data_IF_137050093465
#
_entry.id   IF_137050093465
#
_cell.length_a   1.000
_cell.length_b   1.000
_cell.length_c   1.000
_cell.angle_alpha   90.00
_cell.angle_beta   90.00
_cell.angle_gamma   90.00
#
_symmetry.space_group_name_H-M   'P 1'
#
loop_
_entity.id
_entity.type
_entity.pdbx_description
1 polymer ?
#
# COMPACT_ATOMS: atom_id res chain seq x y z
N UNK A 1 -1.89 -3.71 -2.29
CA UNK A 1 -1.41 -5.46 -2.36
C UNK A 1 -1.03 -5.62 -0.84
N UNK A 2 -1.58 -7.08 -1.03
CA UNK A 2 -1.31 -7.35 0.00
C UNK A 2 -0.21 -7.67 0.61
N UNK A 3 0.89 -7.22 0.96
CA UNK A 3 2.42 -7.38 1.09
C UNK A 3 2.21 -8.22 2.55
N UNK A 4 1.27 -7.76 3.88
CA UNK A 4 1.19 -8.20 4.88
C UNK A 4 1.65 -9.77 4.80
N UNK A 5 0.55 -10.27 4.26
CA UNK A 5 0.11 -11.73 3.80
C UNK A 5 1.27 -12.69 3.24
N UNK A 6 2.26 -11.75 2.05
CA UNK A 6 2.82 -12.53 1.41
C UNK A 6 4.22 -12.49 2.13
N UNK A 7 4.78 -11.77 2.49
CA UNK A 7 5.25 -11.22 3.94
C UNK A 7 5.56 -11.94 4.82
N UNK A 8 4.00 -12.76 5.63
CA UNK A 8 4.13 -13.43 6.66
C UNK A 8 4.71 -15.00 6.03
N UNK A 9 3.79 -15.13 4.95
CA UNK A 9 3.73 -16.77 4.19
C UNK A 9 5.46 -16.94 4.12
N UNK A 10 6.43 -15.90 3.51
CA UNK A 10 7.76 -15.89 3.20
C UNK A 10 8.74 -16.10 4.49
N UNK A 11 7.93 -15.17 5.86
CA UNK A 11 8.77 -15.62 6.92
C UNK A 11 8.35 -16.88 7.52
N UNK A 12 6.93 -17.70 7.13
CA UNK A 12 7.12 -18.67 8.07
C UNK A 12 7.88 -20.11 7.37
N UNK A 13 8.07 -19.41 5.71
CA UNK A 13 8.93 -20.74 5.24
C UNK A 13 10.20 -20.79 5.76
N UNK A 14 10.52 -19.71 6.33
CA UNK A 14 12.10 -19.57 6.75
C UNK A 14 12.20 -20.07 8.56
N UNK A 15 10.76 -19.90 9.06
CA UNK A 15 11.14 -20.91 10.32
C UNK A 15 9.95 -19.43 11.37
N UNK A 16 10.45 -18.67 10.60
CA UNK A 16 9.74 -17.17 12.25
C UNK A 16 7.81 -17.90 12.12
N UNK A 17 7.66 -17.86 13.66
CA UNK A 17 6.80 -18.11 14.56
C UNK A 17 5.55 -16.82 14.26
N UNK A 18 4.45 -16.34 14.15
CA UNK A 18 3.55 -15.65 14.52
C UNK A 18 3.60 -15.25 15.68
N UNK A 19 3.39 -14.42 16.35
CA UNK A 19 2.99 -13.98 18.03
C UNK A 19 1.45 -13.58 18.06
N UNK A 20 0.63 -14.03 19.11
CA UNK A 20 -0.70 -13.75 19.39
C UNK A 20 -1.14 -12.43 18.81
N UNK A 21 -0.35 -11.40 19.30
CA UNK A 21 -0.76 -10.09 18.58
C UNK A 21 0.02 -9.48 17.29
N UNK A 22 -0.10 -10.25 16.41
CA UNK A 22 0.81 -9.56 15.02
C UNK A 22 -0.05 -8.79 14.64
N UNK A 23 -0.99 -8.53 14.69
CA UNK A 23 -1.95 -7.26 13.60
C UNK A 23 -2.20 -6.30 14.53
N UNK A 24 -1.73 -5.53 16.08
CA UNK A 24 -1.91 -4.42 16.42
C UNK A 24 -0.74 -3.94 16.37
N UNK A 25 0.43 -3.84 15.98
CA UNK A 25 1.46 -3.18 15.88
C UNK A 25 2.05 -2.95 14.24
N UNK A 26 2.53 -1.68 14.23
CA UNK A 26 3.19 -1.24 12.95
C UNK A 26 4.36 -1.86 13.07
N UNK A 27 5.32 -2.47 14.12
CA UNK A 27 6.66 -2.94 14.33
C UNK A 27 6.65 -4.25 14.19
N UNK A 28 7.12 -4.53 12.94
CA UNK A 28 7.15 -6.02 12.37
C UNK A 28 7.96 -6.97 13.47
N UNK A 29 8.93 -6.42 13.91
CA UNK A 29 9.55 -7.29 15.36
C UNK A 29 8.39 -7.84 16.51
N UNK A 30 7.42 -7.21 16.37
CA UNK A 30 5.99 -7.79 17.34
C UNK A 30 5.33 -8.43 16.77
N UNK A 31 5.60 -8.79 15.55
CA UNK A 31 4.44 -9.71 14.75
C UNK A 31 5.29 -11.16 14.65
N UNK A 32 6.70 -11.55 15.12
CA UNK A 32 7.17 -12.66 15.16
C UNK A 32 8.19 -13.24 16.34
N UNK A 33 8.23 -14.17 16.66
CA UNK A 33 8.64 -14.63 18.11
C UNK A 33 10.34 -14.05 18.13
N UNK A 34 10.85 -14.56 16.57
CA UNK A 34 12.33 -14.84 16.57
C UNK A 34 13.14 -13.73 15.74
N UNK A 35 12.15 -12.56 15.76
CA UNK A 35 12.75 -11.47 14.92
C UNK A 35 12.91 -10.28 15.95
N UNK A 36 13.98 -9.99 15.89
CA UNK A 36 14.76 -8.86 16.60
C UNK A 36 14.58 -7.86 15.69
N UNK A 37 14.69 -6.68 16.73
CA UNK A 37 14.00 -5.30 16.20
C UNK A 37 15.54 -4.63 15.46
N UNK A 38 16.83 -4.57 15.63
CA UNK A 38 18.25 -4.70 14.96
C UNK A 38 17.82 -5.40 13.91
N UNK A 39 17.25 -6.72 13.46
CA UNK A 39 17.28 -7.03 12.26
C UNK A 39 15.86 -7.20 10.89
N UNK A 40 14.81 -6.58 11.98
CA UNK A 40 13.96 -6.42 10.85
C UNK A 40 13.55 -5.51 9.60
N UNK A 41 14.53 -4.27 9.97
CA UNK A 41 14.98 -3.51 8.57
C UNK A 41 15.67 -4.04 7.72
N UNK A 42 16.16 -5.18 7.82
CA UNK A 42 17.14 -5.91 7.49
C UNK A 42 16.27 -7.29 6.33
N UNK A 43 15.24 -7.85 7.42
CA UNK A 43 14.31 -9.04 6.62
C UNK A 43 13.33 -8.45 6.04
N UNK A 44 13.05 -7.35 6.37
CA UNK A 44 12.02 -6.56 5.08
C UNK A 44 12.71 -6.28 3.70
N UNK A 45 14.03 -5.62 3.88
CA UNK A 45 14.31 -4.96 2.63
C UNK A 45 15.05 -6.93 1.67
N UNK A 46 15.43 -7.78 2.63
CA UNK A 46 15.24 -9.19 1.77
C UNK A 46 14.35 -9.77 1.03
N UNK A 47 13.30 -9.38 1.18
CA UNK A 47 12.07 -10.07 1.35
C UNK A 47 11.68 -8.91 0.03
N UNK A 48 11.71 -7.65 0.02
CA UNK A 48 11.78 -6.86 -0.72
C UNK A 48 12.44 -6.73 -2.27
N UNK A 49 13.27 -7.53 -1.91
CA UNK A 49 14.63 -7.54 -3.45
C UNK A 49 14.03 -9.21 -3.40
N UNK A 50 13.54 -10.09 -3.24
CA UNK A 50 13.30 -11.37 -3.21
C UNK A 50 12.61 -11.30 -4.60
N UNK A 51 12.39 -12.45 -5.41
CA UNK A 51 11.56 -13.02 -6.58
C UNK A 51 10.11 -13.25 -6.18
N UNK A 52 9.66 -12.55 -4.71
CA UNK A 52 8.52 -12.56 -4.01
C UNK A 52 7.68 -11.82 -4.26
N UNK A 53 8.15 -10.35 -4.35
CA UNK A 53 7.60 -9.53 -4.86
C UNK A 53 6.94 -9.17 -5.80
N UNK A 54 7.43 -10.07 -7.33
CA UNK A 54 6.74 -9.80 -8.14
C UNK A 54 4.66 -10.88 -8.22
N UNK A 55 5.28 -10.92 -6.89
CA UNK A 55 3.60 -12.45 -7.68
C UNK A 55 2.94 -11.74 -5.83
N UNK A 56 3.01 -10.47 -5.15
CA UNK A 56 2.18 -10.00 -4.10
C UNK A 56 0.82 -9.62 -5.26
N UNK A 57 -0.42 -10.49 -4.16
CA UNK A 57 -1.42 -10.70 -4.55
C UNK A 57 -2.60 -9.03 -3.93
N UNK A 58 -3.26 -9.06 -4.78
CA UNK A 58 -4.19 -7.63 -4.76
C UNK A 58 -4.86 -7.68 -3.28
N UNK A 59 -4.57 -6.63 -2.87
CA UNK A 59 -5.35 -6.53 -1.37
C UNK A 59 -6.86 -7.00 -1.48
N UNK A 60 -7.50 -7.48 -0.93
CA UNK A 60 -8.88 -7.79 -0.89
C UNK A 60 -9.53 -7.71 -2.18
N UNK A 61 -10.31 -6.43 -2.19
CA UNK A 61 -11.39 -6.54 -3.77
C UNK A 61 -10.47 -5.07 -4.57
N UNK A 62 -9.34 -5.07 -4.57
CA UNK A 62 -8.87 -4.26 -5.04
C UNK A 62 -8.89 -4.09 -7.17
N UNK A 63 -8.51 -5.44 -7.16
CA UNK A 63 -8.92 -5.94 -8.63
C UNK A 63 -9.42 -5.57 -9.57
N UNK A 64 -11.03 -5.72 -8.52
CA UNK A 64 -12.20 -5.57 -9.44
C UNK A 64 -12.31 -4.15 -9.44
N UNK A 65 -12.26 -3.32 -8.11
CA UNK A 65 -12.86 -2.21 -8.27
C UNK A 65 -11.82 -1.11 -9.08
N UNK A 66 -10.43 -1.02 -8.79
CA UNK A 66 -9.57 -0.20 -9.34
C UNK A 66 -9.68 -0.64 -10.81
N UNK A 67 -9.84 -1.64 -11.78
CA UNK A 67 -10.58 -1.97 -13.07
C UNK A 67 -11.42 -1.29 -13.65
N UNK A 68 -13.07 -1.00 -12.76
CA UNK A 68 -13.86 -0.25 -12.34
C UNK A 68 -13.50 1.16 -12.55
N UNK A 69 -13.32 1.64 -11.72
CA UNK A 69 -12.55 3.47 -11.64
C UNK A 69 -11.63 3.56 -13.07
N UNK A 70 -10.93 2.44 -13.79
CA UNK A 70 -10.51 2.75 -15.08
C UNK A 70 -11.29 2.85 -15.90
N UNK A 71 -11.63 1.52 -16.18
CA UNK A 71 -12.92 1.24 -17.41
C UNK A 71 -14.17 2.13 -17.20
N UNK A 72 -14.65 2.93 -16.53
CA UNK A 72 -16.12 3.04 -16.14
C UNK A 72 -15.86 5.23 -15.83
N UNK A 73 -14.79 5.18 -14.99
CA UNK A 73 -14.82 6.31 -14.90
C UNK A 73 -13.08 7.23 -15.41
N UNK A 74 -12.36 6.60 -16.01
CA UNK A 74 -10.96 7.03 -16.75
C UNK A 74 -10.02 7.24 -15.73
N UNK A 75 -10.05 6.66 -14.29
CA UNK A 75 -9.18 7.33 -13.56
C UNK A 75 -7.98 6.52 -14.15
N UNK A 76 -6.43 6.83 -13.56
CA UNK A 76 -5.33 6.56 -13.92
C UNK A 76 -4.39 6.17 -11.96
N UNK A 77 -3.58 5.11 -12.03
CA UNK A 77 -2.96 5.15 -10.66
C UNK A 77 -1.58 5.24 -10.73
N UNK A 78 -0.84 6.58 -10.08
CA UNK A 78 0.35 6.31 -10.02
C UNK A 78 0.55 5.43 -8.57
N UNK A 79 1.63 5.01 -8.64
CA UNK A 79 2.06 4.11 -7.77
C UNK A 79 3.20 4.13 -6.88
N UNK A 80 3.56 4.62 -5.36
CA UNK A 80 4.14 5.30 -4.48
C UNK A 80 4.71 4.41 -3.16
N UNK A 81 5.91 3.72 -3.86
CA UNK A 81 5.73 2.44 -2.74
C UNK A 81 7.71 3.21 -2.30
N UNK A 82 7.70 2.49 -0.63
CA UNK A 82 8.79 1.98 -0.05
C UNK A 82 9.38 1.09 -0.37
N UNK A 83 9.55 0.65 -1.15
CA UNK A 83 10.10 -0.70 -1.25
C UNK A 83 11.48 -1.12 -1.34
N UNK A 84 12.56 -0.74 -2.04
CA UNK A 84 13.84 -0.93 -2.30
C UNK A 84 14.31 -0.15 -3.52
N UNK A 85 15.55 0.83 -3.49
CA UNK A 85 15.94 1.21 -4.76
C UNK A 85 16.42 -0.28 -5.35
N UNK A 86 16.59 -1.45 -5.06
CA UNK A 86 17.37 -2.21 -6.49
C UNK A 86 16.21 -1.90 -7.65
N UNK A 87 16.45 -2.33 -8.33
CA UNK A 87 16.35 -2.21 -9.99
C UNK A 87 15.56 -3.27 -10.47
N UNK A 88 15.79 -4.19 -9.89
CA UNK A 88 15.14 -5.81 -10.06
C UNK A 88 14.59 -6.02 -8.97
N UNK A 89 14.09 -5.42 -8.03
CA UNK A 89 12.50 -5.40 -7.13
C UNK A 89 11.65 -4.23 -7.80
N UNK A 90 12.45 -3.12 -8.37
CA UNK A 90 11.41 -2.57 -8.79
C UNK A 90 10.73 -2.85 -10.09
N UNK A 91 11.28 -3.53 -11.16
CA UNK A 91 10.93 -4.15 -12.28
C UNK A 91 10.31 -5.31 -12.07
N UNK A 92 9.93 -5.95 -10.66
CA UNK A 92 9.47 -7.09 -10.44
C UNK A 92 7.95 -6.59 -9.48
N UNK A 93 8.11 -5.00 -9.08
CA UNK A 93 7.00 -4.32 -8.77
C UNK A 93 5.98 -4.07 -10.21
N UNK A 94 6.31 -3.03 -10.35
CA UNK A 94 5.79 -2.98 -11.78
C UNK A 94 5.15 -4.25 -12.75
N UNK A 95 6.23 -4.75 -12.71
CA UNK A 95 5.76 -6.13 -13.72
C UNK A 95 4.04 -6.69 -12.98
N UNK A 96 4.27 -6.72 -11.51
CA UNK A 96 3.75 -7.37 -10.57
C UNK A 96 1.82 -6.34 -10.99
N UNK A 97 2.00 -5.14 -10.75
CA UNK A 97 0.90 -4.38 -10.85
C UNK A 97 0.47 -4.04 -12.31
N UNK A 98 1.35 -4.08 -13.10
CA UNK A 98 0.48 -4.64 -14.58
C UNK A 98 0.25 -5.76 -14.76
N UNK A 99 0.02 -7.16 -14.23
CA UNK A 99 -0.22 -8.00 -14.00
C UNK A 99 -1.83 -8.29 -13.58
N UNK A 100 -1.89 -7.38 -12.49
CA UNK A 100 -3.16 -7.19 -11.29
C UNK A 100 -4.40 -6.43 -12.28
N UNK A 101 -3.49 -5.03 -12.53
CA UNK A 101 -4.52 -4.03 -13.11
C UNK A 101 -4.14 -3.55 -14.07
N UNK A 102 -3.30 -3.84 -15.15
CA UNK A 102 -3.22 -3.86 -16.49
C UNK A 102 -3.02 -2.14 -17.18
N UNK A 103 -3.52 -1.77 -17.46
CA UNK A 103 -3.47 -0.13 -18.09
C UNK A 103 -4.06 1.10 -16.90
N UNK A 104 -4.69 0.67 -16.14
CA UNK A 104 -5.25 1.34 -14.71
C UNK A 104 -3.55 1.70 -14.04
N UNK A 105 -2.74 1.32 -14.20
CA UNK A 105 -0.99 1.88 -13.31
C UNK A 105 -0.48 2.56 -14.54
N UNK A 106 -0.42 4.07 -14.41
CA UNK A 106 0.61 4.51 -15.62
C UNK A 106 1.81 4.92 -14.97
N UNK A 107 2.13 4.94 -13.61
CA UNK A 107 3.46 4.95 -13.24
C UNK A 107 3.55 4.21 -12.10
N UNK A 108 4.69 3.69 -11.60
CA UNK A 108 5.44 3.13 -10.28
C UNK A 108 7.15 3.41 -10.10
N UNK A 109 6.66 4.95 -8.65
CA UNK A 109 7.91 5.31 -7.82
C UNK A 109 8.20 4.31 -7.07
N UNK A 110 9.12 3.65 -6.80
CA UNK A 110 9.84 3.07 -6.03
C UNK A 110 11.19 3.60 -5.42
N UNK A 111 10.44 3.73 -3.81
CA UNK A 111 11.77 4.43 -2.98
C UNK A 111 12.37 3.88 -2.10
N UNK A 112 13.25 3.91 -1.55
CA UNK A 112 13.80 3.48 -0.70
C UNK A 112 13.24 2.09 0.59
N UNK A 113 13.66 1.30 1.37
CA UNK A 113 12.88 0.30 2.17
C UNK A 113 13.13 1.27 3.57
N UNK A 114 11.59 1.32 3.63
CA UNK A 114 11.02 2.14 4.87
C UNK A 114 11.26 3.78 4.52
N UNK A 115 11.47 4.26 3.74
CA UNK A 115 11.93 5.76 3.21
C UNK A 115 10.08 6.23 2.86
N UNK A 116 10.25 7.72 3.65
CA UNK A 116 9.02 8.25 3.92
C UNK A 116 8.43 9.00 2.37
N UNK A 117 7.28 9.47 2.83
CA UNK A 117 6.65 9.52 0.96
C UNK A 117 6.73 11.11 0.69
N UNK A 118 7.24 12.23 1.58
CA UNK A 118 7.02 12.94 1.67
C UNK A 118 7.84 13.87 0.14
N UNK A 119 8.75 13.59 -0.07
CA UNK A 119 9.30 14.01 -1.28
C UNK A 119 8.84 13.82 -2.57
N UNK A 120 8.44 12.58 -2.81
CA UNK A 120 7.67 11.98 -3.68
C UNK A 120 6.03 12.79 -4.10
N UNK A 121 5.41 13.03 -2.74
CA UNK A 121 4.35 13.63 -2.87
C UNK A 121 4.14 15.00 -2.64
N UNK A 122 5.38 15.65 -2.98
CA UNK A 122 5.54 17.01 -3.17
C UNK A 122 5.18 17.49 -4.41
N UNK A 123 5.67 16.85 -5.80
CA UNK A 123 4.87 16.87 -6.90
C UNK A 123 3.53 17.20 -7.10
N UNK A 124 2.50 16.34 -5.81
CA UNK A 124 0.80 16.64 -6.10
C UNK A 124 0.44 17.64 -5.37
N UNK A 125 1.19 18.67 -4.51
CA UNK A 125 0.92 19.30 -3.89
C UNK A 125 -0.29 20.43 -4.25
N UNK A 126 -1.13 20.26 -3.83
CA UNK A 126 -2.65 21.11 -4.25
C UNK A 126 -3.09 20.82 -5.08
N UNK A 127 -2.81 19.52 -5.56
CA UNK A 127 -3.60 19.06 -7.06
C UNK A 127 -5.20 18.58 -6.68
N UNK A 128 -5.43 18.02 -5.85
CA UNK A 128 -6.85 17.81 -4.77
C UNK A 128 -6.98 15.99 -5.44
N UNK A 129 -5.80 15.66 -5.67
CA UNK A 129 -6.01 14.35 -6.34
C UNK A 129 -6.43 13.58 -4.89
N UNK A 130 -6.88 11.89 -5.73
CA UNK A 130 -7.08 11.01 -4.67
C UNK A 130 -5.83 10.33 -4.17
N UNK A 131 -5.49 10.12 -2.53
CA UNK A 131 -4.80 9.78 -1.88
C UNK A 131 -4.78 8.52 -1.53
N UNK A 132 -4.34 7.07 -1.13
CA UNK A 132 -5.14 6.68 -1.03
C UNK A 132 -3.72 5.46 -0.16
N UNK A 133 -4.02 5.70 1.37
CA UNK A 133 -2.91 5.02 2.10
C UNK A 133 -3.03 3.88 3.42
N UNK A 134 -2.35 3.10 3.67
CA UNK A 134 -2.55 2.00 4.93
C UNK A 134 -1.89 2.84 5.96
N UNK A 135 -0.71 3.21 5.77
CA UNK A 135 0.35 3.84 6.87
C UNK A 135 -0.14 5.24 7.17
N UNK A 136 -0.94 5.65 8.51
CA UNK A 136 -1.45 7.09 9.22
C UNK A 136 -0.43 8.04 8.58
N UNK A 137 0.87 7.53 9.07
CA UNK A 137 1.88 9.00 8.87
C UNK A 137 1.25 9.42 7.11
N UNK A 138 1.55 8.87 6.73
CA UNK A 138 1.36 8.98 5.01
C UNK A 138 0.49 9.62 4.50
N UNK A 139 -0.44 9.21 4.87
CA UNK A 139 -1.97 9.83 4.53
C UNK A 139 -2.12 10.96 5.50
N UNK A 140 -1.65 11.37 6.52
CA UNK A 140 -1.96 13.08 7.32
C UNK A 140 -0.86 13.94 6.25
N UNK A 141 0.17 13.48 5.79
CA UNK A 141 1.65 14.01 5.15
C UNK A 141 0.50 14.44 3.56
N UNK A 142 0.00 13.68 2.82
CA UNK A 142 -1.02 13.84 1.86
C UNK A 142 -2.07 14.49 2.03
N UNK A 143 -2.60 14.37 2.88
CA UNK A 143 -3.90 15.04 3.61
C UNK A 143 -3.24 17.28 3.97
N UNK A 144 -2.21 16.92 4.53
CA UNK A 144 -1.99 18.24 4.54
C UNK A 144 -0.97 19.09 3.59
N UNK A 145 -0.78 18.06 2.29
CA UNK A 145 -0.20 18.56 1.28
C UNK A 145 -1.52 19.16 0.22
N UNK A 146 -2.75 18.67 0.60
CA UNK A 146 -3.66 19.00 -0.34
C UNK A 146 -4.40 18.22 -1.14
N UNK A 147 -4.12 16.95 -0.62
CA UNK A 147 -4.53 15.78 -1.25
C UNK A 147 -6.31 14.99 -0.46
N UNK A 148 -6.69 14.93 -1.36
CA UNK A 148 -8.07 14.05 -0.57
C UNK A 148 -7.05 12.48 0.39
N UNK A 149 -7.34 12.44 0.87
CA UNK A 149 -6.72 11.23 1.60
C UNK A 149 -7.59 10.52 1.60
N UNK A 150 -7.00 9.35 1.82
CA UNK A 150 -7.96 8.00 2.21
C UNK A 150 -7.42 7.02 3.08
N UNK A 151 -7.64 6.76 4.10
CA UNK A 151 -7.05 5.55 4.80
C UNK A 151 -7.44 3.99 4.81
N UNK A 152 -6.85 3.31 4.50
CA UNK A 152 -7.46 1.97 4.53
C UNK A 152 -7.29 1.54 5.94
N UNK A 153 -8.35 0.74 6.42
CA UNK A 153 -8.11 0.47 8.03
C UNK A 153 -7.78 -1.24 7.56
N UNK A 154 -6.54 -1.23 8.25
CA UNK A 154 -5.26 -2.29 8.89
C UNK A 154 -5.60 -2.70 9.96
N UNK A 155 -5.09 -3.54 11.32
CA UNK A 155 -5.07 -3.39 12.69
C UNK A 155 -4.47 -2.51 13.13
N UNK A 156 -3.17 -2.43 12.50
CA UNK A 156 -2.39 -1.65 12.83
C UNK A 156 -2.36 -0.08 13.28
N UNK A 157 -3.85 0.94 12.47
CA UNK A 157 -4.16 1.68 12.12
C UNK A 157 -5.73 2.09 12.70
N UNK A 158 -6.48 1.19 13.35
CA UNK A 158 -7.68 0.97 13.80
C UNK A 158 -7.88 2.10 14.64
N UNK A 159 -6.75 2.44 15.54
CA UNK A 159 -7.21 3.54 16.28
C UNK A 159 -6.60 5.25 16.04
N UNK A 160 -6.38 5.23 14.67
CA UNK A 160 -5.86 6.51 14.11
C UNK A 160 -6.94 7.28 14.17
N UNK A 161 -7.08 8.29 14.29
CA UNK A 161 -7.91 9.58 14.39
C UNK A 161 -7.34 11.02 13.58
N UNK A 162 -7.71 10.65 11.99
CA UNK A 162 -7.88 11.91 11.51
C UNK A 162 -9.43 12.69 10.88
N UNK A 163 -8.93 13.85 10.04
CA UNK A 163 -9.69 14.47 9.60
C UNK A 163 -10.20 13.89 7.91
N UNK A 164 -9.91 12.62 7.42
CA UNK A 164 -10.70 12.22 5.92
C UNK A 164 -11.35 10.51 6.24
N UNK A 165 -11.64 10.57 5.81
CA UNK A 165 -12.40 8.69 5.47
C UNK A 165 -10.97 8.00 5.65
N UNK A 166 -11.66 6.84 6.70
CA UNK A 166 -11.02 5.34 7.10
C UNK A 166 -12.38 4.34 6.50
N UNK A 167 -11.20 3.67 5.74
CA UNK A 167 -11.97 2.97 4.65
C UNK A 167 -11.81 1.71 4.87
N UNK A 168 -12.57 0.65 4.55
CA UNK A 168 -12.44 -1.28 4.95
C UNK A 168 -11.65 -1.58 3.57
N UNK A 169 -12.06 -1.20 2.52
CA UNK A 169 -12.14 -1.70 1.39
C UNK A 169 -11.88 -1.40 -0.49
N UNK A 170 -11.70 -1.67 -1.11
CA UNK A 170 -11.78 -1.11 -2.58
C UNK A 170 -13.14 -0.50 -2.83
N UNK A 171 -14.16 -0.71 -2.51
CA UNK A 171 -15.48 -0.84 -2.74
C UNK A 171 -16.00 0.29 -2.03
N UNK A 172 -15.45 0.30 -0.76
CA UNK A 172 -15.98 1.64 0.16
C UNK A 172 -14.93 2.96 -0.71
N UNK A 173 -13.91 2.77 -1.36
CA UNK A 173 -13.17 3.57 -2.01
C UNK A 173 -13.40 3.72 -3.23
N UNK A 174 -14.27 3.17 -4.19
CA UNK A 174 -14.85 2.97 -5.24
C UNK A 174 -16.20 4.49 -4.71
N UNK A 175 -16.77 4.16 -3.84
CA UNK A 175 -18.34 4.52 -3.78
C UNK A 175 -18.08 6.24 -3.62
N UNK A 176 -16.77 6.09 -2.31
CA UNK A 176 -16.26 7.99 -2.63
C UNK A 176 -15.50 8.61 -3.58
N UNK A 177 -15.40 7.96 -5.12
CA UNK A 177 -14.19 8.38 -5.64
C UNK A 177 -14.88 8.35 -6.79
N UNK A 178 -16.13 7.20 -7.29
CA UNK A 178 -16.52 7.09 -8.68
C UNK A 178 -17.45 8.93 -8.09
N UNK A 179 -17.79 8.81 -9.32
CA UNK A 179 -19.08 10.24 -9.77
C UNK A 179 -20.24 9.79 -9.07
N UNK A 180 -21.04 10.41 -8.37
CA UNK A 180 -22.76 9.95 -8.37
C UNK A 180 -23.03 10.10 -9.41
N UNK A 181 -23.66 8.55 -9.79
CA UNK A 181 -24.61 8.87 -11.11
C UNK A 181 -25.83 9.71 -10.64
N UNK A 182 -26.01 10.92 -11.27
CA UNK A 182 -26.92 12.15 -11.35
C UNK A 182 -28.07 10.89 -11.89
N UNK A 183 -28.84 10.46 -10.59
CA UNK A 183 -30.57 9.67 -11.09
C UNK A 183 -30.99 11.08 -12.06
N UNK A 184 -30.76 11.33 -13.32
CA UNK A 184 -31.97 11.48 -14.34
C UNK A 184 -33.36 11.14 -13.57
#
# INVERSE_FOLDING_TARGET
MDWEWAFSVWMQERGYTLTADNKKSYLLHHHYNELEQKDAKKVVKTFNESAAVGFLPALRDATYYVKRLYEEHGYQFRVITSLSLDRNAAKLREMNLNKLFGNAIESVICLDTGADKDSALEFYRDSGMWWIEDKPENADVGHAMGLRSLLIEHGHNMHHVCPYPVVKNWREIYSIIAPSENKV
#
